data_IF_849998834383
#
_entry.id   IF_849998834383
#
_cell.length_a   1.000
_cell.length_b   1.000
_cell.length_c   1.000
_cell.angle_alpha   90.00
_cell.angle_beta   90.00
_cell.angle_gamma   90.00
#
_symmetry.space_group_name_H-M   'P 1'
#
loop_
_entity.id
_entity.type
_entity.pdbx_description
1 polymer ?
#
# COMPACT_ATOMS: atom_id res chain seq x y z
N UNK A 1 5.83 11.29 -20.87
CA UNK A 1 5.38 10.21 -20.35
C UNK A 1 3.87 10.12 -21.00
N UNK A 2 3.12 11.37 -20.78
CA UNK A 2 1.97 11.52 -21.22
C UNK A 2 1.73 10.80 -22.42
N UNK A 3 2.18 10.88 -23.85
CA UNK A 3 2.01 10.31 -25.14
C UNK A 3 2.41 8.65 -24.90
N UNK A 4 3.53 8.07 -24.42
CA UNK A 4 3.45 7.19 -24.27
C UNK A 4 2.18 6.24 -23.47
N UNK A 5 2.07 6.86 -22.23
CA UNK A 5 0.62 6.22 -21.86
C UNK A 5 -0.66 6.37 -22.77
N UNK A 6 -0.76 7.51 -23.23
CA UNK A 6 -2.06 7.44 -24.52
C UNK A 6 -1.85 6.24 -25.47
N UNK A 7 -0.53 6.28 -25.96
CA UNK A 7 -0.30 5.37 -26.94
C UNK A 7 -0.50 3.62 -26.92
N UNK A 8 0.14 3.43 -24.97
CA UNK A 8 -0.48 2.11 -24.10
C UNK A 8 -1.79 1.87 -24.02
N UNK A 9 -3.00 3.07 -23.72
CA UNK A 9 -3.67 2.66 -23.23
C UNK A 9 -4.63 2.44 -24.53
N UNK A 10 -4.24 3.18 -25.47
CA UNK A 10 -5.08 3.13 -26.86
C UNK A 10 -4.68 1.24 -27.50
N UNK A 11 -3.61 0.74 -27.47
CA UNK A 11 -3.06 -0.36 -28.13
C UNK A 11 -3.96 -1.51 -27.18
N UNK A 12 -3.90 -1.03 -25.90
CA UNK A 12 -4.20 -2.32 -24.34
C UNK A 12 -5.43 -2.09 -23.76
N UNK A 13 -5.92 -1.05 -24.28
CA UNK A 13 -7.05 -1.06 -23.42
C UNK A 13 -8.20 -1.40 -23.91
N UNK A 14 -8.16 -2.53 -24.83
CA UNK A 14 -10.06 -2.62 -25.56
C UNK A 14 -10.74 -3.10 -25.07
N UNK A 15 -10.69 -3.84 -24.61
CA UNK A 15 -12.27 -4.11 -23.41
C UNK A 15 -12.64 -3.11 -23.05
N UNK A 16 -11.90 -2.47 -21.72
CA UNK A 16 -12.33 -1.15 -20.95
C UNK A 16 -12.89 0.02 -22.27
N UNK A 17 -12.30 0.66 -23.38
CA UNK A 17 -12.24 1.46 -24.10
C UNK A 17 -13.82 1.19 -24.77
N UNK A 18 -14.16 -0.60 -24.57
CA UNK A 18 -15.46 -0.75 -25.55
C UNK A 18 -16.65 -0.69 -24.61
N UNK A 19 -16.26 -0.90 -23.20
CA UNK A 19 -17.26 -0.37 -22.11
C UNK A 19 -17.78 0.38 -22.27
N UNK A 20 -16.20 1.85 -22.04
CA UNK A 20 -16.92 2.89 -22.11
C UNK A 20 -17.68 3.65 -23.28
N UNK A 21 -17.49 3.23 -23.87
CA UNK A 21 -18.53 3.48 -25.43
C UNK A 21 -19.55 2.91 -25.23
N UNK A 22 -20.12 1.88 -25.20
CA UNK A 22 -21.30 1.25 -24.96
C UNK A 22 -22.39 1.05 -24.12
N UNK A 23 -21.00 1.05 -22.74
CA UNK A 23 -22.49 1.08 -21.97
C UNK A 23 -22.53 2.53 -21.52
N UNK A 24 -21.23 3.61 -21.33
CA UNK A 24 -21.01 4.44 -20.27
C UNK A 24 -21.70 5.38 -21.37
N UNK A 25 -21.44 5.94 -23.11
CA UNK A 25 -21.68 6.85 -24.18
C UNK A 25 -20.21 8.05 -23.48
N UNK A 26 -18.73 7.26 -23.20
CA UNK A 26 -17.86 8.02 -23.53
C UNK A 26 -17.14 7.74 -24.53
N UNK A 27 -17.12 8.42 -25.10
CA UNK A 27 -15.76 8.20 -26.01
C UNK A 27 -14.32 7.43 -25.69
N UNK A 28 -13.80 6.61 -26.60
CA UNK A 28 -12.55 6.16 -26.43
C UNK A 28 -11.77 6.53 -25.82
N UNK A 29 -11.53 8.42 -26.75
CA UNK A 29 -10.29 9.00 -26.36
C UNK A 29 -10.84 9.98 -24.87
N UNK A 30 -11.85 10.24 -24.68
CA UNK A 30 -12.18 10.50 -23.26
C UNK A 30 -12.02 9.33 -22.04
N UNK A 31 -11.88 8.09 -22.59
CA UNK A 31 -11.47 6.93 -21.64
C UNK A 31 -10.37 6.64 -21.28
N UNK A 32 -9.47 6.92 -22.53
CA UNK A 32 -7.95 6.74 -22.32
C UNK A 32 -7.61 8.11 -21.55
N UNK A 33 -8.11 9.16 -21.52
CA UNK A 33 -7.51 10.88 -21.01
C UNK A 33 -8.31 9.97 -19.59
N UNK A 34 -9.25 9.72 -19.07
CA UNK A 34 -9.47 9.36 -17.81
C UNK A 34 -8.31 8.11 -17.26
N UNK A 35 -7.91 6.84 -18.00
CA UNK A 35 -7.23 5.97 -17.43
C UNK A 35 -6.18 6.71 -17.25
N UNK A 36 -5.40 7.65 -18.16
CA UNK A 36 -4.29 8.36 -17.83
C UNK A 36 -4.17 8.89 -16.33
N UNK A 37 -5.78 9.66 -16.20
CA UNK A 37 -5.45 10.42 -14.93
C UNK A 37 -5.61 9.28 -13.73
N UNK A 38 -6.25 8.23 -13.84
CA UNK A 38 -6.43 7.26 -12.79
C UNK A 38 -5.41 6.63 -12.32
N UNK A 39 -4.59 6.47 -13.43
CA UNK A 39 -3.19 5.37 -13.54
C UNK A 39 -2.22 6.73 -12.40
N UNK A 40 -1.97 7.84 -13.10
CA UNK A 40 -1.04 9.16 -12.89
C UNK A 40 -1.30 9.45 -11.24
N UNK A 41 -2.80 9.69 -11.21
CA UNK A 41 -3.08 9.99 -9.79
C UNK A 41 -2.76 9.06 -8.81
N UNK A 42 -3.28 7.44 -8.69
CA UNK A 42 -3.00 6.14 -8.40
C UNK A 42 -1.20 6.20 -8.04
N UNK A 43 -0.65 5.61 -9.46
CA UNK A 43 0.48 5.31 -9.04
C UNK A 43 1.64 6.14 -8.73
N UNK A 44 1.13 7.78 -8.81
CA UNK A 44 2.55 9.05 -8.38
C UNK A 44 1.63 9.07 -7.46
N UNK A 45 0.86 9.79 -6.88
CA UNK A 45 0.48 10.12 -5.55
C UNK A 45 1.28 8.89 -4.54
N UNK A 46 0.38 7.54 -4.73
CA UNK A 46 0.17 6.93 -3.20
C UNK A 46 1.89 6.69 -3.25
N UNK A 47 2.48 6.20 -4.53
CA UNK A 47 4.08 5.52 -3.94
C UNK A 47 5.01 7.03 -3.96
N UNK A 48 4.44 8.32 -4.47
CA UNK A 48 5.47 9.45 -3.42
C UNK A 48 5.58 9.26 -2.27
N UNK A 49 4.50 9.13 -1.47
CA UNK A 49 4.25 9.01 0.03
C UNK A 49 4.41 7.83 0.71
N UNK A 50 4.51 6.46 -0.20
CA UNK A 50 4.80 5.27 0.60
C UNK A 50 6.47 4.82 0.69
N UNK A 51 6.86 4.98 -0.68
CA UNK A 51 8.29 4.32 -0.78
C UNK A 51 9.56 5.40 -0.10
N UNK A 52 9.54 6.99 0.18
CA UNK A 52 9.96 7.58 1.20
C UNK A 52 9.69 7.37 2.93
N UNK A 53 8.84 6.88 2.98
CA UNK A 53 7.96 6.32 3.99
C UNK A 53 8.93 5.42 5.07
N UNK A 54 8.81 4.09 3.80
CA UNK A 54 9.38 2.96 3.68
C UNK A 54 10.93 2.82 4.34
N UNK A 55 11.27 4.07 3.14
CA UNK A 55 13.01 3.83 3.26
C UNK A 55 13.56 4.73 4.68
N UNK A 56 12.64 5.45 4.75
CA UNK A 56 13.01 6.47 6.13
C UNK A 56 13.06 5.11 7.49
N UNK A 57 11.65 4.51 7.49
CA UNK A 57 11.33 3.59 8.14
C UNK A 57 12.77 2.21 8.45
N UNK A 58 12.71 1.70 7.25
CA UNK A 58 14.05 0.82 7.46
C UNK A 58 15.43 1.76 7.84
N UNK A 59 15.84 3.17 7.62
CA UNK A 59 16.81 3.77 7.54
C UNK A 59 16.81 4.33 9.58
N UNK A 60 15.63 4.48 9.97
CA UNK A 60 16.16 4.86 11.07
C UNK A 60 15.81 3.38 12.60
N UNK A 61 15.96 2.10 11.70
CA UNK A 61 16.04 0.65 12.73
C UNK A 61 17.53 0.64 13.02
N UNK A 62 18.41 1.25 11.98
CA UNK A 62 19.91 1.15 12.00
C UNK A 62 20.52 -0.12 11.37
N UNK A 63 21.57 -0.29 11.45
CA UNK A 63 22.69 -1.51 11.43
C UNK A 63 22.18 -2.80 11.43
N UNK A 64 21.74 -2.62 12.50
CA UNK A 64 20.90 -4.35 12.90
C UNK A 64 19.88 -4.63 11.64
N UNK A 65 19.28 -3.96 11.70
CA UNK A 65 17.98 -4.39 10.21
C UNK A 65 18.46 -4.80 9.22
N UNK A 66 19.56 -3.81 8.60
CA UNK A 66 19.80 -3.73 7.32
C UNK A 66 20.97 -4.74 7.49
N UNK A 67 21.88 -5.04 8.03
CA UNK A 67 22.34 -6.55 8.12
C UNK A 67 21.71 -7.59 7.56
N UNK A 68 20.54 -7.59 8.78
CA UNK A 68 19.42 -8.75 8.39
C UNK A 68 18.30 -8.89 7.23
N UNK A 69 18.40 -7.71 6.46
CA UNK A 69 17.80 -7.77 5.08
C UNK A 69 18.66 -7.91 4.31
N UNK A 70 19.93 -7.29 4.33
CA UNK A 70 20.83 -7.23 2.85
C UNK A 70 21.45 -8.74 2.96
N UNK A 71 21.19 -10.34 4.44
CA UNK A 71 21.34 -11.38 3.98
C UNK A 71 19.99 -12.32 3.75
N UNK A 72 19.32 -11.65 4.17
CA UNK A 72 18.07 -12.27 3.40
C UNK A 72 17.59 -12.04 2.28
N UNK A 73 17.79 -11.13 1.23
CA UNK A 73 17.54 -11.05 0.11
C UNK A 73 18.91 -11.39 -0.65
N UNK A 74 20.06 -11.43 -0.26
CA UNK A 74 21.35 -11.98 -1.33
C UNK A 74 21.52 -13.30 -1.04
N UNK A 75 20.58 -14.32 0.09
CA UNK A 75 20.35 -15.47 -0.09
C UNK A 75 19.87 -15.91 -0.47
N UNK A 76 18.38 -15.45 -0.44
CA UNK A 76 17.26 -15.90 -1.38
C UNK A 76 17.66 -15.20 -3.16
N UNK A 77 18.62 -14.63 -3.29
CA UNK A 77 18.71 -14.15 -5.09
C UNK A 77 20.46 -15.55 -4.87
N UNK A 78 20.49 -15.72 -4.03
CA UNK A 78 21.79 -16.76 -4.64
C UNK A 78 20.74 -17.94 -4.57
N UNK A 79 19.95 -18.81 -3.62
CA UNK A 79 19.23 -19.68 -3.68
C UNK A 79 18.56 -19.78 -5.17
N UNK A 80 18.07 -18.72 -5.97
CA UNK A 80 16.76 -18.86 -6.79
C UNK A 80 17.68 -18.52 -8.18
N UNK A 81 19.23 -17.96 -7.77
CA UNK A 81 19.48 -17.50 -9.07
C UNK A 81 19.55 -16.30 -9.58
N UNK A 82 18.53 -15.54 -9.53
CA UNK A 82 18.42 -14.30 -9.66
C UNK A 82 17.28 -13.66 -8.64
N UNK A 83 17.38 -12.15 -8.58
CA UNK A 83 15.73 -11.15 -8.06
C UNK A 83 14.37 -11.33 -9.07
N UNK A 84 13.72 -12.67 -8.34
CA UNK A 84 12.45 -13.38 -9.25
C UNK A 84 11.97 -13.05 -8.44
N UNK A 85 10.35 -13.70 -8.92
CA UNK A 85 9.17 -13.71 -7.75
C UNK A 85 9.01 -15.08 -6.76
N UNK A 86 9.93 -15.91 -7.16
CA UNK A 86 10.41 -16.98 -5.97
C UNK A 86 11.40 -16.78 -5.27
N UNK A 87 12.37 -15.99 -5.57
CA UNK A 87 13.43 -15.02 -4.24
C UNK A 87 12.22 -13.96 -3.80
N UNK A 88 11.72 -13.32 -4.27
CA UNK A 88 10.89 -12.20 -3.67
C UNK A 88 9.68 -13.00 -2.10
N UNK A 89 9.19 -14.13 -2.51
CA UNK A 89 8.30 -14.69 -2.20
C UNK A 89 9.37 -15.39 -0.50
N UNK A 90 10.34 -16.04 -1.13
CA UNK A 90 11.72 -15.97 -0.08
C UNK A 90 11.98 -15.34 1.02
N UNK A 91 11.26 -14.32 1.14
CA UNK A 91 11.93 -12.88 1.94
C UNK A 91 11.04 -12.67 2.48
N UNK A 92 10.25 -12.79 3.99
CA UNK A 92 9.77 -13.07 4.92
C UNK A 92 9.96 -11.75 5.57
N UNK A 93 11.23 -11.46 6.08
CA UNK A 93 11.72 -9.85 6.96
C UNK A 93 10.84 -8.54 5.85
N UNK A 94 11.77 -9.12 4.51
CA UNK A 94 11.35 -8.04 3.72
C UNK A 94 9.57 -7.59 3.56
N UNK A 95 9.11 -8.77 3.62
CA UNK A 95 7.88 -8.82 3.26
C UNK A 95 6.75 -8.15 4.95
N UNK A 96 7.11 -8.45 5.98
CA UNK A 96 7.09 -7.65 6.83
C UNK A 96 7.23 -6.20 6.99
N UNK A 97 8.62 -6.15 7.10
CA UNK A 97 9.25 -4.51 7.14
C UNK A 97 7.83 -3.65 6.01
N UNK A 98 7.60 -4.14 4.90
CA UNK A 98 6.82 -3.14 4.05
C UNK A 98 5.38 -3.03 4.79
N UNK A 99 4.75 -4.47 5.26
CA UNK A 99 3.09 -4.41 5.99
C UNK A 99 3.43 -3.72 7.09
N UNK A 100 4.62 -3.38 7.81
CA UNK A 100 4.96 -2.53 8.81
C UNK A 100 4.78 -1.19 8.51
N UNK A 101 5.84 -1.20 7.04
CA UNK A 101 5.44 0.38 7.07
C UNK A 101 4.21 0.92 6.97
N UNK A 102 3.57 0.08 5.85
CA UNK A 102 1.93 0.70 5.28
C UNK A 102 1.21 0.73 6.74
N UNK A 103 1.14 -0.46 8.04
CA UNK A 103 0.50 -0.25 8.81
C UNK A 103 1.09 1.45 9.54
N UNK A 104 2.35 1.35 9.98
CA UNK A 104 2.44 2.58 11.07
C UNK A 104 2.24 3.91 10.25
N UNK A 105 2.17 4.17 8.86
CA UNK A 105 2.48 5.30 7.81
C UNK A 105 1.58 4.76 6.58
N UNK A 106 0.29 4.90 7.21
CA UNK A 106 -0.56 4.83 5.58
C UNK A 106 -0.45 5.55 4.66
N UNK A 107 -0.51 5.47 3.79
CA UNK A 107 0.13 7.04 2.70
C UNK A 107 -1.55 7.18 2.19
N UNK A 108 -2.85 7.18 2.42
CA UNK A 108 -3.80 7.25 2.46
C UNK A 108 -4.62 7.35 3.51
N UNK A 109 -4.31 8.16 4.90
CA UNK A 109 -4.91 7.57 6.32
C UNK A 109 -6.28 7.64 6.40
N UNK A 110 -7.00 8.42 5.59
CA UNK A 110 -8.49 9.29 5.59
C UNK A 110 -9.14 8.96 4.28
N UNK A 111 -10.64 8.29 4.84
CA UNK A 111 -11.72 8.31 3.86
C UNK A 111 -12.72 8.57 4.46
N UNK A 112 -12.94 9.61 3.64
CA UNK A 112 -14.60 10.34 3.59
C UNK A 112 -15.55 10.00 2.84
N UNK A 113 -16.99 9.77 3.69
CA UNK A 113 -18.24 9.44 3.55
C UNK A 113 -19.08 10.32 3.71
N UNK A 114 -20.04 11.09 2.68
CA UNK A 114 -21.18 11.47 3.28
C UNK A 114 -22.86 10.62 3.38
N UNK A 115 -23.19 10.65 4.74
CA UNK A 115 -24.19 9.81 4.85
C UNK A 115 -25.68 9.98 3.70
N UNK A 116 -26.01 8.91 3.38
CA UNK A 116 -27.25 8.77 2.22
C UNK A 116 -28.45 9.03 3.08
N UNK A 117 -28.34 8.44 4.24
CA UNK A 117 -29.51 8.58 5.14
C UNK A 117 -29.14 8.86 6.72
N UNK A 118 -30.42 8.59 7.71
CA UNK A 118 -29.63 8.35 8.67
C UNK A 118 -29.34 7.03 9.06
N UNK A 119 -28.27 6.43 9.77
CA UNK A 119 -27.43 5.61 10.16
C UNK A 119 -27.19 5.31 11.58
N UNK A 120 -27.15 4.10 12.26
CA UNK A 120 -26.44 4.01 13.49
C UNK A 120 -24.70 3.39 12.65
N UNK A 121 -23.76 4.53 13.33
CA UNK A 121 -22.44 3.28 13.47
C UNK A 121 -21.95 2.51 14.71
N UNK A 122 -21.84 1.90 14.81
CA UNK A 122 -21.76 0.81 16.04
C UNK A 122 -20.12 0.42 16.19
N UNK A 123 -19.64 0.75 17.47
CA UNK A 123 -18.58 -0.15 17.91
C UNK A 123 -18.74 -0.65 19.40
N UNK A 124 -17.82 -1.46 19.73
CA UNK A 124 -17.90 -2.28 20.45
C UNK A 124 -18.07 -1.34 22.03
N UNK A 125 -17.76 -0.60 22.13
CA UNK A 125 -18.00 0.35 23.70
C UNK A 125 -19.26 1.49 23.07
N UNK A 126 -19.68 1.62 21.90
CA UNK A 126 -20.97 2.64 22.02
C UNK A 126 -21.33 2.72 20.67
N UNK A 127 -22.65 3.11 20.50
CA UNK A 127 -23.63 3.45 19.08
C UNK A 127 -23.93 4.79 18.93
N UNK A 128 -23.70 5.39 17.91
CA UNK A 128 -23.41 6.62 17.27
C UNK A 128 -24.85 6.32 15.95
N UNK A 129 -25.46 7.68 16.00
CA UNK A 129 -26.50 8.05 15.21
C UNK A 129 -25.77 9.40 14.37
N UNK A 130 -25.48 8.56 13.03
CA UNK A 130 -25.13 10.11 12.18
C UNK A 130 -26.25 10.13 11.01
N UNK A 131 -26.54 11.65 11.14
CA UNK A 131 -27.53 11.95 10.32
C UNK A 131 -27.53 12.21 8.86
N UNK A 132 -28.26 12.07 8.06
CA UNK A 132 -28.16 12.20 6.70
C UNK A 132 -27.57 13.52 6.07
N UNK A 133 -26.59 13.28 5.53
CA UNK A 133 -25.53 14.64 5.28
C UNK A 133 -24.50 15.16 5.82
N UNK A 134 -24.34 14.15 6.74
CA UNK A 134 -22.77 13.96 7.86
C UNK A 134 -22.13 13.70 6.87
N UNK A 135 -20.60 14.13 7.02
CA UNK A 135 -19.37 13.75 6.96
C UNK A 135 -19.03 13.06 7.79
N UNK A 136 -18.64 11.45 7.25
CA UNK A 136 -17.70 9.99 8.41
C UNK A 136 -16.25 10.25 7.63
N UNK A 137 -15.83 10.09 8.97
CA UNK A 137 -14.21 10.19 8.31
C UNK A 137 -13.74 8.95 8.84
N UNK A 138 -13.23 7.88 8.16
CA UNK A 138 -12.81 6.50 8.09
C UNK A 138 -11.38 6.98 8.24
N UNK A 139 -10.43 6.73 9.54
CA UNK A 139 -9.19 7.05 9.84
C UNK A 139 -8.49 5.88 10.37
N UNK A 140 -7.96 5.56 8.97
CA UNK A 140 -7.05 4.00 9.40
C UNK A 140 -6.27 3.64 10.35
N UNK A 141 -5.25 4.62 10.53
CA UNK A 141 -4.46 4.72 12.02
C UNK A 141 -4.72 3.99 12.78
N UNK A 142 -6.49 4.38 13.27
CA UNK A 142 -7.42 4.15 14.70
C UNK A 142 -7.29 2.79 14.83
N UNK A 143 -7.62 2.02 13.54
CA UNK A 143 -7.59 0.60 13.39
C UNK A 143 -5.92 -0.02 13.12
N UNK A 144 -5.26 0.30 12.83
CA UNK A 144 -3.73 -0.14 12.68
C UNK A 144 -3.09 -0.16 13.89
N UNK A 145 -3.70 0.98 14.63
CA UNK A 145 -2.71 1.29 15.68
C UNK A 145 -3.40 0.45 17.39
N UNK A 146 -4.50 -0.07 17.41
CA UNK A 146 -5.11 -0.68 18.11
C UNK A 146 -4.41 -1.63 18.98
N UNK A 147 -4.19 -1.21 20.51
CA UNK A 147 -3.77 -1.96 21.40
C UNK A 147 -4.19 -3.34 21.61
N UNK A 148 -5.46 -3.94 21.17
CA UNK A 148 -6.38 -4.85 20.97
C UNK A 148 -6.09 -5.54 19.67
N UNK A 149 -5.66 -5.23 19.01
CA UNK A 149 -5.08 -6.02 17.90
C UNK A 149 -3.67 -6.24 17.60
N UNK A 150 -2.83 -4.97 18.15
CA UNK A 150 -1.28 -4.96 17.72
C UNK A 150 -0.69 -4.86 18.77
N UNK A 151 0.24 -5.92 19.63
CA UNK A 151 1.61 -5.32 20.41
C UNK A 151 2.07 -4.22 20.12
N UNK A 152 2.65 -3.16 21.56
CA UNK A 152 3.48 -1.95 20.36
C UNK A 152 3.03 -1.44 19.61
N UNK A 153 1.34 -1.55 19.64
CA UNK A 153 0.86 -0.53 18.32
C UNK A 153 1.33 0.85 17.59
N UNK A 154 2.28 1.39 18.33
CA UNK A 154 3.35 2.56 17.77
C UNK A 154 4.33 2.64 17.09
N UNK A 155 5.50 1.23 17.65
CA UNK A 155 6.45 1.05 17.35
C UNK A 155 6.16 0.27 15.88
N UNK A 156 7.59 0.92 15.34
CA UNK A 156 7.78 -0.02 14.26
C UNK A 156 8.11 -1.19 14.14
N UNK A 157 7.97 -2.46 14.16
CA UNK A 157 8.32 -3.72 14.56
C UNK A 157 8.88 -4.95 13.37
N UNK A 158 10.41 -5.16 12.86
CA UNK A 158 10.57 -5.17 12.06
C UNK A 158 9.97 -6.76 11.10
N UNK A 159 9.98 -7.74 12.93
CA UNK A 159 9.40 -9.05 12.59
C UNK A 159 7.80 -9.09 12.79
N UNK A 160 6.79 -7.90 13.18
CA UNK A 160 5.57 -8.26 13.40
C UNK A 160 4.74 -8.88 12.49
N UNK A 161 4.78 -9.21 11.27
CA UNK A 161 4.30 -9.86 10.26
C UNK A 161 5.10 -11.04 9.69
N UNK A 162 6.05 -11.79 10.70
CA UNK A 162 6.78 -12.98 10.19
C UNK A 162 6.33 -14.50 10.98
N UNK A 163 6.69 -15.22 10.62
CA UNK A 163 6.17 -16.14 10.85
C UNK A 163 4.33 -16.74 10.86
N UNK A 164 3.93 -17.48 11.20
CA UNK A 164 2.38 -17.75 11.36
C UNK A 164 1.61 -17.04 12.39
N UNK A 165 1.88 -16.44 13.38
CA UNK A 165 1.04 -15.80 13.84
C UNK A 165 1.11 -14.23 13.44
N UNK A 166 2.30 -13.87 12.72
CA UNK A 166 2.45 -12.65 12.10
C UNK A 166 1.61 -12.66 10.68
N UNK A 167 1.36 -13.61 9.64
CA UNK A 167 0.63 -13.50 8.56
C UNK A 167 -0.31 -13.60 8.79
N UNK A 168 -1.28 -14.10 10.31
CA UNK A 168 -2.73 -13.75 10.16
C UNK A 168 -2.79 -12.31 10.67
N UNK A 169 -1.79 -11.68 11.16
CA UNK A 169 -1.87 -9.76 11.48
C UNK A 169 -1.74 -9.11 10.23
N UNK A 170 -1.88 -9.73 9.11
CA UNK A 170 -1.58 -8.91 7.70
C UNK A 170 -3.08 -8.79 7.22
N UNK A 171 -3.99 -9.85 7.56
CA UNK A 171 -5.36 -9.71 7.44
C UNK A 171 -6.05 -8.67 8.47
N UNK A 172 -5.17 -7.77 9.37
CA UNK A 172 -5.62 -6.75 10.14
C UNK A 172 -4.87 -5.08 9.32
N UNK A 173 -4.56 -5.35 8.25
CA UNK A 173 -3.96 -4.17 7.45
C UNK A 173 -4.95 -3.69 6.69
N UNK A 174 -5.15 -2.29 6.56
CA UNK A 174 -6.45 -1.63 6.03
C UNK A 174 -6.31 -1.31 4.33
N UNK A 175 -6.82 -1.40 3.53
CA UNK A 175 -6.27 -1.07 2.13
C UNK A 175 -7.93 -0.23 1.97
N UNK A 176 -8.24 1.30 1.88
CA UNK A 176 -9.20 1.97 1.98
C UNK A 176 -10.31 1.24 3.02
N UNK A 177 -11.06 0.84 2.64
CA UNK A 177 -12.76 0.46 2.85
C UNK A 177 -12.58 -1.03 3.60
N UNK A 178 -11.36 -1.68 3.38
CA UNK A 178 -11.66 -3.37 3.54
C UNK A 178 -9.81 -3.89 4.10
N UNK A 179 -9.72 -4.89 4.78
CA UNK A 179 -9.18 -5.50 5.22
C UNK A 179 -8.04 -6.47 4.49
N UNK A 180 -6.24 -6.34 4.27
CA UNK A 180 -6.08 -6.88 3.33
C UNK A 180 -6.47 -8.33 2.26
N UNK A 181 -7.09 -9.58 3.28
CA UNK A 181 -7.29 -10.67 2.88
C UNK A 181 -8.72 -10.75 2.15
N UNK A 182 -9.19 -9.45 2.00
CA UNK A 182 -10.74 -9.57 1.17
C UNK A 182 -10.27 -8.85 -0.54
N UNK A 183 -10.86 -9.44 -1.90
CA UNK A 183 -10.82 -8.64 -2.95
C UNK A 183 -11.70 -7.53 -3.31
N UNK A 184 -11.39 -6.30 -3.85
CA UNK A 184 -11.93 -5.41 -4.25
C UNK A 184 -13.45 -5.45 -5.09
N UNK A 185 -14.37 -5.14 -4.59
CA UNK A 185 -15.40 -5.27 -4.84
C UNK A 185 -16.19 -3.80 -5.24
N UNK A 186 -17.48 -4.03 -5.70
CA UNK A 186 -18.00 -2.61 -5.89
C UNK A 186 -18.82 -2.57 -4.96
N UNK A 187 -18.73 -3.36 -3.39
CA UNK A 187 -19.64 -2.93 -2.27
C UNK A 187 -18.01 -3.05 -1.49
N UNK A 188 -17.43 -3.77 -1.67
CA UNK A 188 -15.56 -3.65 -0.87
C UNK A 188 -14.98 -2.96 -1.84
N UNK A 189 -14.63 -1.51 -1.67
CA UNK A 189 -13.76 -0.98 -2.03
C UNK A 189 -12.26 -0.56 -1.78
N UNK A 190 -12.13 -1.43 -1.53
CA UNK A 190 -10.62 -1.73 -1.43
C UNK A 190 -9.38 -0.84 -2.33
N UNK A 191 -8.25 -0.32 -2.01
CA UNK A 191 -7.03 -0.70 -3.41
C UNK A 191 -7.45 -1.59 -4.10
N UNK A 192 -7.35 -1.26 -5.15
CA UNK A 192 -7.23 -2.37 -6.31
C UNK A 192 -5.86 -2.54 -6.83
N UNK A 193 -4.99 -1.95 -6.12
CA UNK A 193 -3.50 -1.89 -6.27
C UNK A 193 -2.39 -2.22 -5.23
N UNK A 194 -3.10 -2.86 -4.33
CA UNK A 194 -2.55 -3.34 -3.27
C UNK A 194 -1.35 -4.42 -3.34
N UNK A 195 -1.32 -5.04 -4.12
CA UNK A 195 -0.63 -6.31 -4.42
C UNK A 195 0.73 -5.48 -5.21
N UNK A 196 0.72 -4.54 -6.46
CA UNK A 196 1.38 -4.04 -6.88
C UNK A 196 2.29 -2.95 -5.83
N UNK A 197 1.74 -2.70 -4.60
CA UNK A 197 2.04 -1.97 -3.87
C UNK A 197 3.44 -2.35 -3.06
N UNK A 198 2.83 -3.33 -2.23
CA UNK A 198 3.41 -4.66 -1.90
C UNK A 198 4.26 -4.68 -2.32
N UNK A 199 4.30 -5.25 -3.80
CA UNK A 199 5.61 -6.43 -4.41
C UNK A 199 6.44 -4.89 -4.68
N UNK A 200 5.81 -3.73 -5.39
CA UNK A 200 7.20 -2.64 -5.67
C UNK A 200 7.93 -2.39 -4.26
N UNK A 201 7.19 -1.99 -3.39
CA UNK A 201 8.16 -2.19 -1.97
C UNK A 201 8.95 -2.94 -1.67
N UNK A 202 8.67 -4.20 -1.93
CA UNK A 202 9.31 -5.27 -1.75
C UNK A 202 10.51 -5.29 -2.69
N UNK A 203 10.48 -5.16 -3.98
CA UNK A 203 11.27 -4.76 -5.14
C UNK A 203 12.70 -4.15 -4.47
N UNK A 204 12.22 -2.70 -4.32
CA UNK A 204 12.77 -1.68 -4.19
C UNK A 204 13.22 -1.87 -2.63
N UNK A 205 13.39 -2.30 -2.10
CA UNK A 205 14.63 -2.72 -0.82
C UNK A 205 15.26 -4.01 -0.92
N UNK A 206 14.65 -5.06 -2.02
CA UNK A 206 15.57 -5.95 -2.35
C UNK A 206 16.67 -5.24 -3.33
N UNK A 207 16.42 -4.82 -4.45
CA UNK A 207 17.29 -3.97 -4.93
C UNK A 207 18.42 -3.23 -4.16
N UNK A 208 17.99 -2.19 -3.46
CA UNK A 208 18.78 -1.72 -2.86
C UNK A 208 19.76 -2.62 -1.63
N UNK A 209 19.17 -3.55 -0.92
CA UNK A 209 19.93 -4.44 -0.24
C UNK A 209 20.54 -5.51 -0.72
N UNK A 210 20.41 -5.99 -1.89
CA UNK A 210 21.18 -6.57 -2.80
C UNK A 210 22.55 -5.75 -3.58
N UNK A 211 22.58 -4.51 -3.06
CA UNK A 211 23.70 -3.62 -3.68
C UNK A 211 24.65 -3.24 -2.47
N UNK A 212 23.71 -2.86 -1.27
CA UNK A 212 24.30 -2.02 -0.26
C UNK A 212 24.32 -2.78 1.11
N UNK A 213 25.10 -2.51 2.18
CA UNK A 213 25.06 -2.93 2.82
C UNK A 213 24.34 -2.08 4.55
N UNK A 214 23.97 -0.79 3.89
CA UNK A 214 23.14 -0.08 4.94
C UNK A 214 22.59 1.31 4.00
N UNK A 215 21.81 2.00 4.66
CA UNK A 215 21.42 3.07 3.99
C UNK A 215 21.03 4.27 5.18
N UNK A 216 21.27 5.50 5.14
CA UNK A 216 20.97 6.23 5.61
C UNK A 216 20.01 7.50 5.29
N UNK A 217 19.01 7.85 5.60
CA UNK A 217 18.02 9.44 5.34
C UNK A 217 18.92 11.00 5.46
N UNK A 218 19.62 11.87 5.18
CA UNK A 218 19.39 12.95 5.80
C UNK A 218 18.47 13.37 5.30
N UNK A 219 18.28 14.49 6.78
CA UNK A 219 17.16 15.36 6.89
C UNK A 219 17.67 16.43 5.82
N UNK A 220 16.82 17.55 5.14
CA UNK A 220 16.39 18.37 4.24
C UNK A 220 17.33 19.20 5.25
N UNK A 221 18.76 19.81 4.57
CA UNK A 221 19.22 21.15 4.73
C UNK A 221 18.20 21.90 4.64
N UNK A 222 17.60 22.70 5.63
CA UNK A 222 17.30 23.91 6.08
C UNK A 222 17.64 24.83 5.11
N UNK A 223 16.88 25.00 3.60
CA UNK A 223 17.30 25.67 2.83
C UNK A 223 16.85 27.32 3.87
N UNK A 224 18.34 27.94 3.83
CA UNK A 224 17.76 29.22 4.22
C UNK A 224 17.58 30.54 3.15
#
# INVERSE_FOLDING_TARGET
VYQKLYAFFKTYGGQALEIAENEFGITKEEAIHNLIFMFGLNAVAGFSLFLPALIKHIADQGIELHKRLAEEVRNAIKEKGDLNFEAINAMPLLKSVVYEALRIQPPVPRQYARARKDLIVESHEARFLVKKGELMCGYQPFAMKDPKLFDRPTEFLPDRFVGEEGEKLIGRVWWSNGPETEEPTPHNKQCPGKDIVVLTGRLVVAVLFSKFDTLTVKAPSESK
#
